data_IF_356902458426
#
_entry.id   IF_356902458426
#
_cell.length_a   1.000
_cell.length_b   1.000
_cell.length_c   1.000
_cell.angle_alpha   90.00
_cell.angle_beta   90.00
_cell.angle_gamma   90.00
#
_symmetry.space_group_name_H-M   'P 1'
#
loop_
_entity.id
_entity.type
_entity.pdbx_description
1 polymer ?
#
# COMPACT_ATOMS: atom_id res chain seq x y z
N UNK A 1 -7.26 -58.35 -54.88
CA UNK A 1 -7.38 -56.67 -54.95
C UNK A 1 -8.07 -56.07 -53.46
N UNK A 2 -6.94 -55.56 -52.45
CA UNK A 2 -7.56 -55.20 -51.49
C UNK A 2 -7.65 -53.55 -51.36
N UNK A 3 -8.74 -52.85 -51.52
CA UNK A 3 -8.66 -51.45 -50.94
C UNK A 3 -8.90 -51.21 -49.98
N UNK A 4 -8.20 -50.55 -49.21
CA UNK A 4 -7.89 -50.29 -47.96
C UNK A 4 -7.98 -48.83 -48.27
N UNK A 5 -9.36 -48.52 -46.96
CA UNK A 5 -10.03 -47.20 -47.13
C UNK A 5 -9.38 -46.36 -46.06
N UNK A 6 -9.27 -45.23 -46.13
CA UNK A 6 -8.51 -44.78 -44.91
C UNK A 6 -9.49 -43.12 -44.53
N UNK A 7 -10.38 -43.57 -43.69
CA UNK A 7 -11.38 -42.39 -43.26
C UNK A 7 -10.20 -41.32 -41.77
N UNK A 8 -9.93 -40.43 -42.64
CA UNK A 8 -10.06 -38.96 -42.24
C UNK A 8 -11.04 -38.21 -40.88
N UNK A 9 -11.01 -38.80 -39.75
CA UNK A 9 -11.24 -38.14 -38.24
C UNK A 9 -10.78 -36.53 -37.85
N UNK A 10 -11.24 -35.93 -38.68
CA UNK A 10 -10.86 -34.47 -38.20
C UNK A 10 -11.64 -33.88 -36.80
N UNK A 11 -10.33 -34.15 -35.69
CA UNK A 11 -10.71 -33.76 -34.53
C UNK A 11 -10.55 -32.37 -34.23
N UNK A 12 -11.45 -31.70 -34.86
CA UNK A 12 -11.66 -29.83 -34.35
C UNK A 12 -11.58 -29.86 -32.84
N UNK A 13 -10.16 -29.78 -32.13
CA UNK A 13 -9.82 -29.16 -30.65
C UNK A 13 -9.72 -27.79 -31.14
N UNK A 14 -10.97 -27.26 -30.57
CA UNK A 14 -11.34 -25.89 -29.79
C UNK A 14 -11.00 -25.74 -28.56
N UNK A 15 -9.94 -26.20 -28.47
CA UNK A 15 -9.67 -26.15 -26.52
C UNK A 15 -9.71 -24.43 -26.66
N UNK A 16 -10.51 -23.70 -25.84
CA UNK A 16 -10.90 -22.61 -25.50
C UNK A 16 -9.35 -22.63 -24.37
N UNK A 17 -8.13 -22.03 -25.34
CA UNK A 17 -7.06 -21.33 -24.19
C UNK A 17 -7.88 -20.07 -24.01
N UNK A 18 -7.63 -20.89 -22.09
CA UNK A 18 -8.05 -20.10 -21.25
C UNK A 18 -6.72 -19.08 -20.97
N UNK A 19 -6.69 -17.59 -21.52
CA UNK A 19 -5.49 -16.66 -21.17
C UNK A 19 -5.33 -16.97 -20.00
N UNK A 20 -3.95 -17.59 -19.60
CA UNK A 20 -3.67 -17.55 -18.16
C UNK A 20 -3.65 -16.07 -17.78
N UNK A 21 -4.40 -16.04 -16.30
CA UNK A 21 -4.03 -14.46 -15.84
C UNK A 21 -3.10 -14.22 -14.51
N UNK A 22 -2.05 -14.46 -15.92
CA UNK A 22 -1.05 -13.58 -14.86
C UNK A 22 -0.92 -12.46 -13.72
N UNK A 23 -1.37 -12.55 -12.79
CA UNK A 23 -0.95 -11.36 -11.53
C UNK A 23 0.25 -11.05 -11.92
N UNK A 24 1.16 -11.22 -12.14
CA UNK A 24 2.99 -11.47 -12.33
C UNK A 24 3.19 -10.33 -10.91
N UNK A 25 2.78 -10.07 -9.99
CA UNK A 25 3.32 -9.69 -8.51
C UNK A 25 2.74 -10.12 -7.45
N UNK A 26 3.16 -11.31 -6.50
CA UNK A 26 3.34 -11.40 -5.15
C UNK A 26 3.58 -9.71 -4.40
N UNK A 27 3.29 -9.85 -3.54
CA UNK A 27 3.03 -8.85 -2.66
C UNK A 27 3.56 -9.27 -0.92
N UNK A 28 4.73 -8.33 -0.68
CA UNK A 28 4.93 -9.33 1.00
C UNK A 28 5.13 -7.81 1.84
N UNK A 29 4.58 -8.04 3.18
CA UNK A 29 4.65 -7.20 4.31
C UNK A 29 6.24 -6.61 4.22
N UNK A 30 6.72 -5.87 4.26
CA UNK A 30 7.66 -5.31 5.84
C UNK A 30 7.71 -6.36 6.69
N UNK A 31 8.46 -6.61 7.55
CA UNK A 31 8.36 -7.27 8.54
C UNK A 31 8.41 -6.20 9.72
N UNK A 32 9.16 -5.41 9.84
CA UNK A 32 9.75 -4.09 11.01
C UNK A 32 8.97 -2.84 10.51
N UNK A 33 8.70 -2.43 11.67
CA UNK A 33 8.44 -0.95 11.45
C UNK A 33 8.81 -0.10 13.04
N UNK A 34 9.20 0.99 12.51
CA UNK A 34 9.99 1.66 13.38
C UNK A 34 9.12 3.91 13.30
N UNK A 35 9.08 4.42 13.78
CA UNK A 35 8.39 5.40 14.33
C UNK A 35 10.22 6.33 14.69
N UNK A 36 9.93 7.34 13.57
CA UNK A 36 10.72 8.33 13.34
C UNK A 36 11.22 9.91 13.77
N UNK A 37 10.02 9.78 14.55
CA UNK A 37 9.64 11.81 15.31
C UNK A 37 9.68 11.06 16.50
N UNK A 38 10.69 11.59 17.18
CA UNK A 38 11.17 11.66 18.72
C UNK A 38 9.66 11.76 19.27
N UNK A 39 9.45 11.00 20.46
CA UNK A 39 7.81 10.76 21.04
C UNK A 39 6.87 11.03 20.41
N UNK A 40 6.90 10.31 19.60
CA UNK A 40 5.59 10.02 18.47
C UNK A 40 5.15 9.04 19.14
N UNK A 41 4.03 8.68 19.60
CA UNK A 41 3.31 7.37 19.59
C UNK A 41 1.67 7.74 18.45
N UNK A 42 1.58 6.13 18.09
CA UNK A 42 0.33 6.12 16.99
C UNK A 42 -0.52 4.67 17.58
N UNK A 43 -1.74 4.90 18.03
CA UNK A 43 -2.49 3.90 18.64
C UNK A 43 -3.55 3.59 18.24
N UNK A 44 -3.77 2.43 17.46
CA UNK A 44 -5.38 1.98 17.07
C UNK A 44 -6.34 2.23 17.96
N UNK A 45 -7.12 2.91 17.08
CA UNK A 45 -8.87 3.37 18.18
C UNK A 45 -9.02 1.91 18.45
N UNK A 46 -8.79 1.14 17.74
CA UNK A 46 -9.52 -1.14 18.63
C UNK A 46 -8.43 -1.02 19.16
N UNK A 47 -7.48 -1.35 19.71
CA UNK A 47 -6.53 -1.11 20.58
C UNK A 47 -5.35 -2.08 19.72
N UNK A 48 -5.60 -2.69 18.58
CA UNK A 48 -5.15 -3.69 17.91
C UNK A 48 -3.46 -3.40 17.89
N UNK A 49 -3.26 -2.16 17.82
CA UNK A 49 -1.61 -2.05 18.29
C UNK A 49 -1.35 -0.37 18.89
N UNK A 50 -0.43 -0.39 19.19
CA UNK A 50 0.10 0.39 19.99
C UNK A 50 1.72 1.33 19.88
N UNK A 51 1.94 2.01 19.01
CA UNK A 51 3.79 2.42 18.58
C UNK A 51 4.17 3.38 19.14
N UNK A 52 5.02 3.25 19.93
CA UNK A 52 5.77 4.62 20.50
C UNK A 52 7.30 4.53 19.91
N UNK A 53 7.72 5.79 19.59
CA UNK A 53 9.45 6.03 19.18
C UNK A 53 10.23 5.37 20.55
N UNK A 54 11.21 5.34 19.37
CA UNK A 54 12.94 4.30 20.34
C UNK A 54 12.24 3.01 20.65
N UNK A 55 10.89 2.06 19.33
CA UNK A 55 11.03 0.73 19.65
C UNK A 55 10.74 0.45 18.19
N UNK A 56 11.55 -0.68 17.94
CA UNK A 56 11.06 -1.42 16.55
C UNK A 56 9.52 -2.60 17.34
N UNK A 57 8.60 -2.76 15.51
CA UNK A 57 8.00 -3.11 16.36
C UNK A 57 7.40 -4.33 14.89
N UNK A 58 6.86 -5.64 14.94
CA UNK A 58 6.29 -6.30 14.03
C UNK A 58 4.79 -5.69 13.98
N UNK A 59 4.87 -5.39 12.08
CA UNK A 59 3.72 -5.13 11.38
C UNK A 59 2.69 -6.29 11.96
N UNK A 60 1.08 -5.99 12.25
CA UNK A 60 0.07 -6.69 12.27
C UNK A 60 -0.18 -7.27 11.59
N UNK A 61 -0.43 -9.21 11.56
CA UNK A 61 -0.23 -9.56 9.69
C UNK A 61 -2.33 -9.65 9.43
N UNK A 62 -2.86 -9.38 10.41
CA UNK A 62 -3.98 -8.75 10.22
C UNK A 62 -4.40 -7.63 9.88
N UNK A 63 -3.04 -6.75 9.91
CA UNK A 63 -3.69 -5.07 9.26
C UNK A 63 -3.66 -4.85 7.72
N UNK A 64 -4.69 -4.06 7.83
CA UNK A 64 -5.56 -4.07 6.21
C UNK A 64 -4.56 -3.22 5.30
N UNK A 65 -3.26 -4.37 4.67
CA UNK A 65 -2.44 -3.62 3.69
C UNK A 65 -3.47 -3.28 2.09
N UNK A 66 -2.89 -1.91 2.17
CA UNK A 66 -3.85 -1.69 0.79
C UNK A 66 -2.29 -0.54 -0.43
N UNK A 67 -2.71 -0.87 -1.39
CA UNK A 67 -1.16 -0.08 -2.45
C UNK A 67 -1.77 0.74 -3.01
N UNK A 68 -2.24 2.28 -3.08
CA UNK A 68 -1.98 3.22 -4.13
C UNK A 68 -1.30 3.12 -5.37
N UNK A 69 -1.96 2.57 -6.06
CA UNK A 69 -1.38 2.89 -7.45
C UNK A 69 -1.28 4.16 -7.98
N UNK A 70 -0.27 4.63 -8.10
CA UNK A 70 -0.88 6.38 -8.61
C UNK A 70 0.47 6.18 -9.58
N UNK A 71 -0.03 6.40 -10.72
CA UNK A 71 0.48 7.04 -11.97
C UNK A 71 0.49 8.80 -12.08
N UNK A 72 0.20 9.12 -10.78
CA UNK A 72 0.24 10.68 -10.57
C UNK A 72 0.08 10.38 -9.12
N UNK A 73 0.74 11.04 -8.02
CA UNK A 73 0.64 10.91 -6.64
C UNK A 73 -0.62 11.41 -6.21
N UNK A 74 -1.94 12.03 -7.14
CA UNK A 74 -2.46 12.57 -6.71
C UNK A 74 -4.21 11.81 -6.02
N UNK A 75 -3.99 11.00 -6.42
CA UNK A 75 -5.38 10.09 -5.60
C UNK A 75 -5.11 9.24 -4.10
N UNK A 76 -4.32 9.33 -3.74
CA UNK A 76 -3.77 9.04 -2.07
C UNK A 76 -4.40 10.54 -1.63
N UNK A 77 -3.94 11.71 -2.09
CA UNK A 77 -3.45 13.17 -1.73
C UNK A 77 -5.03 13.95 -2.00
N UNK A 78 -5.83 13.45 -2.86
CA UNK A 78 -7.17 14.04 -3.18
C UNK A 78 -8.30 13.67 -2.23
N UNK A 79 -9.52 14.86 -1.95
CA UNK A 79 -10.61 14.46 -1.37
C UNK A 79 -10.90 13.08 -2.04
N UNK A 80 -11.33 13.46 -2.64
CA UNK A 80 -11.79 11.63 -3.35
C UNK A 80 -11.08 10.82 -2.58
N UNK A 81 -9.66 10.37 -2.28
CA UNK A 81 -9.23 9.68 -1.81
C UNK A 81 -9.40 9.30 -0.55
N UNK A 82 -9.81 10.44 0.19
CA UNK A 82 -10.21 10.45 1.51
C UNK A 82 -11.84 9.58 1.51
N UNK A 83 -12.47 10.59 1.13
CA UNK A 83 -13.74 9.35 0.89
C UNK A 83 -13.64 8.02 0.89
N UNK A 84 -12.91 7.30 0.19
CA UNK A 84 -12.45 6.04 0.18
C UNK A 84 -11.63 5.28 1.26
N UNK A 85 -11.39 6.29 2.21
CA UNK A 85 -10.43 5.66 3.26
C UNK A 85 -11.49 4.79 4.06
N UNK A 86 -11.43 3.56 4.59
CA UNK A 86 -12.35 3.02 5.65
C UNK A 86 -11.52 1.84 6.77
N UNK A 87 -12.40 1.55 7.03
CA UNK A 87 -11.62 0.26 7.75
C UNK A 87 -11.37 -1.00 7.75
N UNK A 88 -11.66 -1.14 5.92
CA UNK A 88 -11.40 -2.53 5.64
C UNK A 88 -9.72 -2.21 4.56
N UNK A 89 -9.57 -0.87 4.61
CA UNK A 89 -8.32 0.20 3.65
C UNK A 89 -7.24 0.90 4.87
N UNK A 90 -7.54 0.77 5.59
CA UNK A 90 -7.05 1.89 6.54
C UNK A 90 -7.56 1.46 8.49
N UNK A 91 -6.66 2.01 9.24
CA UNK A 91 -7.04 1.46 9.98
C UNK A 91 -7.14 3.15 11.69
N UNK A 92 -8.50 3.63 11.76
CA UNK A 92 -8.47 4.64 12.63
C UNK A 92 -7.06 4.72 13.48
N UNK A 93 -6.71 5.75 14.09
CA UNK A 93 -5.52 5.74 14.75
C UNK A 93 -5.61 7.23 15.72
N UNK A 94 -5.74 7.30 17.00
CA UNK A 94 -4.82 8.09 17.31
C UNK A 94 -3.33 8.43 17.65
N UNK A 95 -3.28 9.91 17.60
CA UNK A 95 -1.81 9.85 17.00
C UNK A 95 -1.30 11.12 18.16
N UNK A 96 -0.50 10.50 19.11
CA UNK A 96 0.62 11.81 19.84
C UNK A 96 1.58 12.22 19.39
N UNK A 97 1.43 13.36 19.64
CA UNK A 97 2.72 14.09 18.54
C UNK A 97 3.48 15.17 19.42
N UNK A 98 5.26 15.29 19.66
CA UNK A 98 5.54 16.01 20.35
C UNK A 98 5.34 17.74 20.30
N UNK A 99 4.95 17.82 19.15
CA UNK A 99 4.49 19.50 19.08
C UNK A 99 3.06 19.81 19.74
N UNK A 100 2.30 18.90 20.00
CA UNK A 100 1.20 19.30 20.88
C UNK A 100 0.63 18.95 22.26
N UNK A 101 0.41 18.98 22.66
CA UNK A 101 -0.32 18.18 24.20
C UNK A 101 -1.98 17.15 23.75
N UNK A 102 -2.66 17.90 23.03
CA UNK A 102 -3.37 16.93 22.74
C UNK A 102 -3.23 16.35 21.67
N UNK A 103 -4.12 15.22 21.45
CA UNK A 103 -3.84 14.05 20.79
C UNK A 103 -4.52 14.75 19.36
N UNK A 104 -4.08 14.04 18.79
CA UNK A 104 -4.58 13.99 16.96
C UNK A 104 -5.40 12.74 16.40
N UNK A 105 -6.39 13.12 15.49
CA UNK A 105 -6.87 11.79 14.89
C UNK A 105 -6.45 11.27 13.44
N UNK A 106 -6.68 10.75 12.91
CA UNK A 106 -6.01 9.78 11.63
C UNK A 106 -7.00 8.64 11.36
N UNK A 107 -6.23 8.58 9.66
CA UNK A 107 -6.64 6.59 9.29
C UNK A 107 -4.83 6.42 9.19
N UNK A 108 -4.44 5.18 9.31
CA UNK A 108 -3.14 5.07 8.78
C UNK A 108 -3.47 3.59 7.93
N UNK A 109 -2.57 3.75 6.80
CA UNK A 109 -2.55 2.73 6.26
C UNK A 109 -1.36 2.65 5.86
N UNK A 110 -0.80 0.89 5.75
CA UNK A 110 0.35 0.75 5.50
C UNK A 110 0.40 -0.64 4.14
N UNK A 111 0.95 -0.66 3.35
CA UNK A 111 1.14 -1.18 1.80
C UNK A 111 2.16 -2.59 1.74
N UNK A 112 1.65 -3.25 1.03
CA UNK A 112 2.54 -4.65 1.30
C UNK A 112 3.93 -3.92 -0.03
N UNK A 113 5.21 -4.22 -0.20
CA UNK A 113 5.83 -3.89 -0.99
C UNK A 113 5.29 -5.10 -2.17
N UNK A 114 5.71 -4.23 -3.03
CA UNK A 114 5.77 -5.76 -4.55
C UNK A 114 7.22 -6.33 -4.63
N UNK A 115 7.36 -7.96 -4.13
CA UNK A 115 8.54 -8.60 -3.94
C UNK A 115 9.74 -8.49 -4.77
N UNK A 116 9.63 -7.59 -5.67
CA UNK A 116 10.96 -8.07 -6.82
C UNK A 116 11.04 -6.62 -6.40
N UNK A 117 10.67 -5.14 -5.87
CA UNK A 117 11.32 -4.02 -5.05
C UNK A 117 11.67 -4.47 -3.78
N UNK A 118 11.24 -5.13 -2.86
CA UNK A 118 11.62 -5.32 -1.90
C UNK A 118 12.86 -5.40 -1.73
N UNK A 119 13.86 -4.46 -0.46
CA UNK A 119 14.93 -4.60 -0.61
C UNK A 119 16.03 -3.66 -1.43
N UNK A 120 15.26 -3.29 -2.23
CA UNK A 120 15.84 -2.32 -3.46
C UNK A 120 16.44 -0.81 -3.30
N UNK A 121 15.49 -0.44 -2.55
CA UNK A 121 15.27 1.05 -1.96
C UNK A 121 15.42 0.97 -0.51
N UNK A 122 15.21 1.97 0.21
CA UNK A 122 15.83 1.75 1.80
C UNK A 122 14.15 1.90 2.10
N UNK A 123 13.08 2.01 1.24
CA UNK A 123 11.45 2.17 1.34
C UNK A 123 10.87 1.11 1.75
N UNK A 124 11.78 0.24 0.86
CA UNK A 124 11.10 -1.06 0.69
C UNK A 124 11.89 -2.23 2.00
N UNK A 125 12.63 -1.55 2.85
CA UNK A 125 13.58 -2.68 3.12
C UNK A 125 12.54 -2.65 4.80
N UNK A 126 11.84 -1.45 5.35
CA UNK A 126 11.34 -1.56 6.87
C UNK A 126 10.31 -0.55 6.83
N UNK A 127 9.03 0.16 7.36
CA UNK A 127 7.89 1.22 7.75
C UNK A 127 8.87 2.14 8.00
N UNK A 128 9.17 3.01 8.08
CA UNK A 128 9.71 4.68 9.02
C UNK A 128 8.70 5.11 8.66
N UNK A 129 7.87 5.54 10.11
CA UNK A 129 6.68 6.60 9.73
C UNK A 129 7.38 8.14 10.52
N UNK A 130 7.17 8.65 9.91
CA UNK A 130 7.42 10.09 10.10
C UNK A 130 6.42 11.17 9.87
N UNK A 131 6.25 11.72 11.27
CA UNK A 131 5.36 13.02 11.33
C UNK A 131 6.24 14.13 11.72
N UNK A 132 6.60 15.13 10.40
CA UNK A 132 6.76 16.31 10.63
C UNK A 132 5.80 17.39 11.20
N UNK A 133 6.60 18.47 12.25
CA UNK A 133 5.93 19.91 12.45
C UNK A 133 4.73 20.26 11.88
N UNK A 134 5.10 20.61 10.64
CA UNK A 134 4.55 21.45 9.76
C UNK A 134 3.41 20.68 8.99
N UNK A 135 3.26 19.36 9.05
CA UNK A 135 1.92 18.78 8.64
C UNK A 135 1.31 18.45 9.93
N UNK A 136 1.61 18.77 11.22
CA UNK A 136 0.87 18.84 12.56
C UNK A 136 -0.15 19.75 12.66
N UNK A 137 1.04 21.07 12.29
CA UNK A 137 0.31 22.63 12.02
C UNK A 137 -0.88 22.53 10.60
N UNK A 138 -0.43 22.14 9.58
CA UNK A 138 -1.35 21.76 8.36
C UNK A 138 -2.82 21.69 8.80
N UNK A 139 -2.74 20.13 10.20
CA UNK A 139 -4.41 19.95 10.17
C UNK A 139 -4.88 20.38 11.05
N UNK A 140 -4.39 21.36 11.45
CA UNK A 140 -5.05 22.08 12.07
C UNK A 140 -6.48 23.05 11.92
N UNK A 141 -7.58 23.15 12.86
CA UNK A 141 -8.56 23.82 12.47
C UNK A 141 -9.82 23.00 11.88
N UNK A 142 -9.45 22.13 11.54
CA UNK A 142 -10.38 20.87 11.18
C UNK A 142 -9.55 20.34 9.88
N UNK A 143 -8.93 20.30 9.54
CA UNK A 143 -8.00 20.37 8.42
C UNK A 143 -7.32 18.61 8.68
N UNK A 144 -7.51 18.42 7.10
CA UNK A 144 -6.85 16.93 7.05
C UNK A 144 -5.21 16.74 6.40
N UNK A 145 -4.48 16.84 7.23
CA UNK A 145 -2.82 16.81 6.18
C UNK A 145 -2.39 15.32 6.33
N UNK A 146 -1.87 15.00 4.93
CA UNK A 146 -1.40 13.84 4.56
C UNK A 146 0.21 13.52 4.54
N UNK A 147 0.61 12.53 5.11
CA UNK A 147 2.35 12.08 5.02
C UNK A 147 1.66 11.04 4.54
N UNK A 148 2.79 10.74 3.86
CA UNK A 148 3.42 9.67 3.23
C UNK A 148 4.69 8.91 2.89
N UNK A 149 4.97 7.73 2.52
CA UNK A 149 6.44 7.07 1.68
C UNK A 149 6.52 6.75 0.86
N UNK A 150 7.00 7.20 0.02
CA UNK A 150 6.85 6.95 -1.15
C UNK A 150 8.08 5.75 -2.14
N UNK A 151 7.92 4.50 -2.40
CA UNK A 151 8.87 4.31 -3.13
C UNK A 151 8.43 4.00 -4.74
N UNK A 152 9.56 3.84 -5.48
CA UNK A 152 9.60 3.06 -7.19
C UNK A 152 9.64 2.15 -7.67
N UNK A 153 9.31 1.83 -8.01
CA UNK A 153 9.36 0.22 -8.73
C UNK A 153 9.13 0.15 -10.30
N UNK A 154 10.00 -0.63 -10.93
CA UNK A 154 10.13 -0.95 -12.10
C UNK A 154 8.91 -2.56 -11.85
N UNK A 155 7.86 -2.47 -12.95
CA UNK A 155 7.05 -3.21 -13.29
C UNK A 155 7.09 -3.97 -14.48
N UNK A 156 7.13 -5.39 -15.02
CA UNK A 156 6.49 -5.95 -16.21
C UNK A 156 4.94 -5.49 -16.41
N UNK A 157 4.90 -5.64 -17.27
CA UNK A 157 3.50 -5.39 -18.21
C UNK A 157 3.02 -6.09 -19.36
N UNK A 158 2.29 -6.56 -19.61
CA UNK A 158 1.20 -7.32 -20.68
C UNK A 158 0.13 -6.73 -21.44
N UNK A 159 0.94 -6.07 -22.64
CA UNK A 159 -0.23 -5.30 -23.25
C UNK A 159 -0.33 -5.72 -25.07
N UNK A 160 -1.12 -6.27 -24.96
CA UNK A 160 -1.83 -7.10 -26.50
C UNK A 160 -0.44 -7.73 -27.08
N UNK A 161 -0.24 -8.58 -26.13
CA UNK A 161 0.75 -9.55 -26.66
C UNK A 161 2.06 -9.35 -26.42
N UNK A 162 2.48 -8.13 -26.18
CA UNK A 162 3.63 -7.24 -26.12
C UNK A 162 4.42 -7.38 -24.60
N UNK A 163 5.22 -7.58 -23.81
CA UNK A 163 5.80 -7.43 -22.91
C UNK A 163 6.31 -6.29 -22.61
N UNK A 164 6.31 -5.22 -21.82
CA UNK A 164 6.80 -4.26 -21.33
C UNK A 164 7.45 -3.96 -19.84
N UNK A 165 7.79 -3.30 -19.74
CA UNK A 165 8.79 -2.70 -18.02
C UNK A 165 7.99 -0.92 -17.95
N UNK A 166 7.24 -0.73 -17.02
CA UNK A 166 7.43 0.90 -16.93
C UNK A 166 7.71 0.96 -15.21
N UNK A 167 7.85 2.02 -14.95
CA UNK A 167 7.95 2.65 -13.28
C UNK A 167 6.80 3.17 -13.28
N UNK A 168 6.47 2.80 -11.78
CA UNK A 168 5.30 2.81 -10.92
C UNK A 168 5.76 3.51 -9.84
N UNK A 169 4.87 5.25 -9.28
CA UNK A 169 5.13 5.43 -7.66
C UNK A 169 4.08 4.72 -7.18
N UNK A 170 4.56 4.22 -5.56
CA UNK A 170 3.70 3.37 -4.54
C UNK A 170 3.84 4.14 -3.76
N UNK A 171 2.84 4.00 -2.46
CA UNK A 171 2.87 4.02 -0.99
C UNK A 171 3.32 2.95 -0.51
N UNK A 172 4.32 3.22 0.14
CA UNK A 172 4.92 2.23 1.13
C UNK A 172 4.18 2.52 2.29
N UNK A 173 3.26 3.46 3.06
CA UNK A 173 2.42 4.04 4.51
C UNK A 173 1.90 5.16 3.76
N UNK A 174 0.44 5.50 4.71
CA UNK A 174 -0.25 6.54 4.10
C UNK A 174 -1.04 6.91 5.61
N UNK A 175 -0.66 8.19 6.05
CA UNK A 175 -1.36 8.88 7.50
C UNK A 175 -2.15 10.20 6.61
N UNK A 176 -3.60 10.24 6.94
CA UNK A 176 -4.24 11.35 7.28
C UNK A 176 -4.64 11.24 8.46
N UNK A 177 -4.26 12.80 9.04
CA UNK A 177 -4.13 13.47 10.09
C UNK A 177 -4.69 14.59 10.18
N UNK A 178 -5.79 15.32 11.34
CA UNK A 178 -6.85 16.40 11.97
C UNK A 178 -6.52 16.09 13.03
N UNK A 179 -7.10 17.72 13.94
CA UNK A 179 -7.09 17.92 15.06
C UNK A 179 -8.23 17.47 15.40
N UNK A 180 -9.31 17.19 14.88
CA UNK A 180 -10.54 16.68 14.83
C UNK A 180 -10.80 15.56 14.84
N UNK A 181 -11.68 14.56 15.75
CA UNK A 181 -12.13 13.51 14.72
C UNK A 181 -12.43 12.76 13.30
N UNK A 182 -11.99 11.96 12.31
CA UNK A 182 -12.46 11.55 11.24
C UNK A 182 -13.21 10.52 11.10
#
# INVERSE_FOLDING_TARGET
MKKIMFLLIGISLFGCAVAPKYNFYDKVPNKTLALGTKGLVIEATDGSFKWEYGKEYEVPTDYPFFNWYTSSASLALSTNGFDKVNETNAKKVIVNTPYRDEPMYGYLQISKIITECKDKSPETRSYYIQVPENYVNAAEGGKVSVMYESYRCISGYYSNGNKGTTKHGYSSWVLWLSDRPL
#
